data_IF_446240299692
#
_entry.id   IF_446240299692
#
_cell.length_a   1.000
_cell.length_b   1.000
_cell.length_c   1.000
_cell.angle_alpha   90.00
_cell.angle_beta   90.00
_cell.angle_gamma   90.00
#
_symmetry.space_group_name_H-M   'P 1'
#
loop_
_entity.id
_entity.type
_entity.pdbx_description
1 polymer ?
#
# COMPACT_ATOMS: atom_id res chain seq x y z
N UNK A 1 -6.99 -25.52 14.27
CA UNK A 1 -8.34 -24.77 13.73
C UNK A 1 -7.72 -23.25 12.74
N UNK A 2 -8.65 -22.93 11.62
CA UNK A 2 -8.29 -22.22 11.01
C UNK A 2 -8.08 -20.78 11.20
N UNK A 3 -6.75 -20.19 11.04
CA UNK A 3 -7.07 -18.83 11.51
C UNK A 3 -7.89 -17.69 10.52
N UNK A 4 -8.29 -16.73 10.94
CA UNK A 4 -9.16 -15.92 10.49
C UNK A 4 -8.29 -14.90 9.49
N UNK A 5 -8.89 -15.29 8.07
CA UNK A 5 -8.05 -13.93 7.58
C UNK A 5 -8.69 -12.59 7.51
N UNK A 6 -7.79 -11.77 7.93
CA UNK A 6 -8.36 -10.17 8.20
C UNK A 6 -7.86 -9.36 6.85
N UNK A 7 -6.45 -9.74 6.28
CA UNK A 7 -6.41 -9.00 5.00
C UNK A 7 -5.12 -9.51 4.33
N UNK A 8 -5.47 -9.52 2.54
CA UNK A 8 -4.46 -9.61 1.64
C UNK A 8 -4.02 -8.31 1.17
N UNK A 9 -2.63 -8.33 0.65
CA UNK A 9 -2.16 -7.20 -0.14
C UNK A 9 -0.58 -7.62 -0.86
N UNK A 10 -0.38 -6.95 -1.79
CA UNK A 10 0.91 -6.69 -2.59
C UNK A 10 1.88 -6.00 -1.79
N UNK A 11 3.31 -6.66 -1.30
CA UNK A 11 4.38 -6.09 -0.72
C UNK A 11 4.65 -5.10 -1.44
N UNK A 12 4.91 -4.61 -2.74
CA UNK A 12 5.06 -3.48 -3.64
C UNK A 12 4.21 -2.22 -3.78
N UNK A 13 3.11 -2.55 -2.98
CA UNK A 13 1.80 -1.65 -2.66
C UNK A 13 2.34 -0.58 -1.34
N UNK A 14 3.07 -0.90 -0.65
CA UNK A 14 3.76 -0.31 0.67
C UNK A 14 5.63 -0.10 0.69
N UNK A 15 6.06 0.76 1.72
CA UNK A 15 7.53 0.84 2.14
C UNK A 15 7.74 0.38 3.29
N UNK A 16 8.82 -0.77 3.39
CA UNK A 16 9.20 -1.32 4.61
C UNK A 16 9.68 -0.45 5.60
N UNK A 17 9.28 -0.70 6.99
CA UNK A 17 10.06 0.52 7.88
C UNK A 17 11.07 -0.41 8.46
N UNK A 18 12.18 -0.32 8.90
CA UNK A 18 13.31 -0.70 9.78
C UNK A 18 14.32 0.05 10.79
N UNK A 19 14.90 -0.91 11.21
CA UNK A 19 15.95 -0.03 12.48
C UNK A 19 16.86 -1.56 12.71
N UNK A 20 18.21 -0.81 12.44
CA UNK A 20 19.36 -1.52 12.80
C UNK A 20 19.73 -2.05 11.28
N UNK A 21 19.56 -1.60 10.32
CA UNK A 21 19.70 -2.04 8.70
C UNK A 21 18.80 -3.33 8.64
N UNK A 22 17.49 -3.57 8.85
CA UNK A 22 16.95 -4.75 9.05
C UNK A 22 15.07 -4.39 8.84
N UNK A 23 14.49 -4.78 7.66
CA UNK A 23 12.97 -4.31 7.81
C UNK A 23 12.52 -5.54 8.96
N UNK A 24 11.11 -4.46 9.32
CA UNK A 24 10.35 -4.95 10.69
C UNK A 24 9.65 -6.03 10.06
N UNK A 25 9.20 -6.07 8.73
CA UNK A 25 8.34 -7.21 8.17
C UNK A 25 9.35 -8.28 8.10
N UNK A 26 10.25 -8.25 7.89
CA UNK A 26 11.26 -9.79 7.68
C UNK A 26 11.43 -10.11 9.05
N UNK A 27 11.58 -9.73 9.70
CA UNK A 27 11.70 -10.10 11.24
C UNK A 27 10.49 -10.30 12.09
N UNK A 28 9.39 -10.04 11.33
CA UNK A 28 7.75 -10.00 11.72
C UNK A 28 7.78 -11.13 12.55
N UNK A 29 7.84 -12.68 11.96
CA UNK A 29 7.35 -13.76 13.14
C UNK A 29 8.62 -13.63 14.27
N UNK A 30 9.55 -13.27 13.98
CA UNK A 30 11.18 -13.39 15.38
C UNK A 30 10.35 -12.31 16.50
N UNK A 31 9.58 -10.86 15.84
CA UNK A 31 9.44 -10.16 16.79
C UNK A 31 8.17 -10.20 17.58
N UNK A 32 7.24 -11.09 16.92
CA UNK A 32 6.12 -11.53 17.71
C UNK A 32 6.42 -12.86 18.79
N UNK A 33 7.37 -13.47 18.09
CA UNK A 33 7.87 -14.70 19.27
C UNK A 33 8.35 -14.37 19.96
N UNK A 34 9.39 -13.29 19.92
CA UNK A 34 9.91 -12.71 21.17
C UNK A 34 9.31 -12.00 21.89
N UNK A 35 8.36 -11.40 21.75
CA UNK A 35 7.21 -10.76 22.52
C UNK A 35 6.65 -11.55 23.40
N UNK A 36 6.25 -13.10 22.85
CA UNK A 36 5.31 -14.28 23.22
C UNK A 36 6.04 -14.61 24.11
N UNK A 37 7.70 -14.69 24.34
CA UNK A 37 8.30 -14.97 24.98
C UNK A 37 8.90 -14.54 26.67
N UNK A 38 8.65 -13.03 26.27
CA UNK A 38 8.82 -11.80 27.05
C UNK A 38 7.32 -11.51 28.04
N UNK A 39 6.29 -12.78 27.05
CA UNK A 39 4.89 -12.59 28.33
C UNK A 39 4.35 -11.29 27.76
N UNK A 40 4.80 -10.73 26.61
CA UNK A 40 3.88 -9.17 26.49
C UNK A 40 2.39 -9.98 25.60
N UNK A 41 2.06 -10.39 25.75
CA UNK A 41 0.52 -11.18 24.54
C UNK A 41 -0.07 -9.92 24.76
N UNK A 42 -0.58 -9.13 25.39
CA UNK A 42 -1.28 -8.14 24.46
C UNK A 42 -0.98 -7.12 23.42
N UNK A 43 0.25 -7.15 23.68
CA UNK A 43 1.17 -6.48 22.19
C UNK A 43 1.04 -7.55 21.54
N UNK A 44 1.40 -9.13 21.06
CA UNK A 44 1.79 -10.13 20.46
C UNK A 44 -0.21 -9.81 19.81
N UNK A 45 -1.57 -9.58 20.54
CA UNK A 45 -2.43 -10.04 20.46
C UNK A 45 -2.45 -8.92 19.08
N UNK A 46 -2.30 -7.40 19.21
CA UNK A 46 -2.35 -6.60 18.66
C UNK A 46 -1.78 -6.38 16.67
N UNK A 47 -1.21 -7.43 17.12
CA UNK A 47 -0.08 -7.90 15.86
C UNK A 47 -1.02 -8.69 15.23
N UNK A 48 -1.16 -8.80 13.69
CA UNK A 48 -1.66 -9.58 12.93
C UNK A 48 -0.15 -10.52 12.63
N UNK A 49 -0.69 -11.80 12.15
CA UNK A 49 0.20 -12.82 11.65
C UNK A 49 0.63 -12.66 10.27
N UNK A 50 1.72 -12.27 9.31
CA UNK A 50 1.93 -12.47 8.72
C UNK A 50 2.27 -13.43 7.66
N UNK A 51 1.72 -14.04 6.67
CA UNK A 51 1.98 -15.10 6.16
C UNK A 51 2.55 -14.77 4.51
N UNK A 52 3.32 -14.91 3.94
CA UNK A 52 3.67 -14.19 2.62
C UNK A 52 3.72 -16.19 1.54
N UNK A 53 3.40 -15.73 0.44
CA UNK A 53 3.27 -16.68 -0.56
C UNK A 53 4.57 -17.36 -1.44
N UNK A 54 4.16 -18.39 -2.09
CA UNK A 54 5.48 -18.92 -2.34
C UNK A 54 6.17 -17.92 -3.62
N UNK A 55 5.50 -17.21 -3.93
CA UNK A 55 6.60 -16.39 -5.14
C UNK A 55 7.10 -15.07 -4.39
N UNK A 56 6.47 -14.20 -3.33
CA UNK A 56 7.23 -13.75 -2.27
C UNK A 56 6.52 -12.45 -2.74
N UNK A 57 5.92 -12.33 -3.31
CA UNK A 57 5.07 -10.79 -3.59
C UNK A 57 3.81 -10.58 -2.99
N UNK A 58 3.10 -11.36 -2.24
CA UNK A 58 2.02 -11.44 -1.57
C UNK A 58 2.39 -11.79 -0.41
N UNK A 59 1.24 -11.20 0.15
CA UNK A 59 0.96 -11.39 1.92
C UNK A 59 0.28 -11.43 2.29
N UNK A 60 -0.77 -12.47 3.30
CA UNK A 60 -1.89 -12.61 4.02
C UNK A 60 -1.48 -12.48 5.68
N UNK A 61 -2.63 -11.91 5.54
CA UNK A 61 -2.07 -11.49 7.20
C UNK A 61 -3.51 -11.73 8.39
N UNK A 62 -3.53 -12.51 9.25
CA UNK A 62 -4.31 -13.43 10.10
C UNK A 62 -4.11 -12.84 11.16
N UNK A 63 -5.69 -13.05 11.92
CA UNK A 63 -5.61 -12.49 13.46
C UNK A 63 -5.27 -13.81 14.07
N UNK A 64 -4.44 -13.22 15.10
CA UNK A 64 -3.79 -14.17 16.19
C UNK A 64 -5.12 -14.66 17.68
N UNK A 65 -6.03 -13.70 17.56
CA UNK A 65 -7.37 -14.37 18.76
C UNK A 65 -8.52 -14.74 17.60
N UNK A 66 -9.38 -15.66 17.92
CA UNK A 66 -10.38 -15.88 17.62
C UNK A 66 -11.60 -15.18 17.80
N UNK A 67 -12.35 -14.68 17.03
CA UNK A 67 -14.06 -14.17 17.15
C UNK A 67 -14.38 -13.03 16.13
N UNK A 68 -15.15 -12.53 15.98
CA UNK A 68 -15.79 -12.06 15.05
C UNK A 68 -15.33 -10.62 14.39
N UNK A 69 -15.08 -10.86 13.19
CA UNK A 69 -14.27 -9.48 12.10
C UNK A 69 -15.11 -8.37 12.09
N UNK A 70 -14.38 -6.97 12.58
CA UNK A 70 -15.21 -5.63 12.09
C UNK A 70 -14.51 -4.94 11.47
N UNK A 71 -13.97 -4.43 10.38
CA UNK A 71 -13.18 -3.36 10.22
C UNK A 71 -13.42 -1.92 11.08
N UNK A 72 -12.09 -1.28 10.99
CA UNK A 72 -12.21 -0.13 11.59
C UNK A 72 -13.17 0.79 11.47
N UNK A 73 -13.65 0.72 10.18
CA UNK A 73 -14.60 1.63 9.15
C UNK A 73 -16.16 1.29 9.50
N UNK A 74 -16.48 0.13 9.85
CA UNK A 74 -17.34 -0.54 9.56
C UNK A 74 -17.89 -0.69 11.06
N UNK A 75 -16.91 -0.44 12.41
CA UNK A 75 -17.14 -0.67 13.77
C UNK A 75 -18.00 0.55 14.33
N UNK A 76 -18.94 0.67 15.04
CA UNK A 76 -19.50 1.46 16.11
C UNK A 76 -18.69 2.27 16.78
N UNK A 77 -19.09 3.78 16.69
CA UNK A 77 -17.78 5.16 17.24
C UNK A 77 -17.43 4.39 18.91
N UNK A 78 -18.47 3.86 19.53
CA UNK A 78 -17.59 3.50 20.69
C UNK A 78 -16.59 2.24 20.87
N UNK A 79 -16.69 1.14 20.00
CA UNK A 79 -15.82 0.35 19.69
C UNK A 79 -14.73 0.69 19.10
N UNK A 80 -14.63 2.05 18.22
CA UNK A 80 -13.28 2.71 17.67
C UNK A 80 -13.15 3.19 19.01
N UNK A 81 -13.61 4.25 19.84
CA UNK A 81 -13.30 4.89 21.19
C UNK A 81 -12.40 3.78 21.89
N UNK A 82 -12.48 2.82 22.26
CA UNK A 82 -12.27 1.88 23.47
C UNK A 82 -11.14 0.82 22.83
N UNK A 83 -11.30 0.84 21.10
CA UNK A 83 -10.34 0.05 20.51
C UNK A 83 -9.13 1.35 20.47
N UNK A 84 -9.46 2.61 20.22
CA UNK A 84 -7.94 3.55 20.22
C UNK A 84 -7.61 3.25 21.70
N UNK A 85 -8.21 3.85 22.60
CA UNK A 85 -7.16 3.57 24.06
C UNK A 85 -6.79 2.30 24.05
N UNK A 86 -6.98 1.39 23.76
CA UNK A 86 -6.48 0.06 24.05
C UNK A 86 -5.13 -0.16 23.02
N UNK A 87 -4.88 0.84 21.80
CA UNK A 87 -4.23 0.82 21.06
C UNK A 87 -3.33 1.98 21.55
N UNK A 88 -2.90 3.06 22.22
CA UNK A 88 -2.54 4.07 22.90
C UNK A 88 -2.18 3.09 23.97
N UNK A 89 -2.47 2.29 24.98
CA UNK A 89 -1.79 2.08 26.28
C UNK A 89 -1.11 0.74 25.40
N UNK A 90 -1.41 -0.29 24.87
CA UNK A 90 -0.17 -0.86 24.14
C UNK A 90 1.21 -0.45 23.57
N UNK A 91 0.85 0.69 22.48
CA UNK A 91 1.78 1.75 22.12
C UNK A 91 2.82 2.30 23.45
N UNK A 92 1.95 2.93 23.99
CA UNK A 92 3.23 3.10 25.33
C UNK A 92 3.84 2.15 26.37
N UNK A 93 3.63 0.74 26.09
CA UNK A 93 4.12 -0.79 26.84
C UNK A 93 5.20 -0.59 25.54
N UNK A 94 4.64 -0.80 24.41
CA UNK A 94 5.78 -0.94 23.50
C UNK A 94 6.76 -0.43 23.35
N UNK A 95 6.91 1.69 23.19
CA UNK A 95 7.88 2.19 23.69
C UNK A 95 8.76 2.38 24.94
N UNK A 96 7.94 1.77 26.26
CA UNK A 96 8.86 1.43 27.56
C UNK A 96 10.37 0.42 26.99
N UNK A 97 9.47 -1.06 26.00
CA UNK A 97 9.92 -2.10 26.52
C UNK A 97 11.23 -1.75 24.94
N UNK A 98 10.84 -1.23 24.21
CA UNK A 98 12.03 -1.14 22.88
C UNK A 98 12.84 -0.22 23.91
N UNK A 99 12.60 1.23 24.64
CA UNK A 99 13.50 2.28 25.12
C UNK A 99 14.78 0.93 25.97
N UNK A 100 14.04 0.47 26.91
CA UNK A 100 14.75 -1.00 27.58
C UNK A 100 15.23 -2.09 27.37
N UNK A 101 15.50 -2.05 25.95
CA UNK A 101 15.87 -3.19 25.17
C UNK A 101 17.45 -2.61 24.48
N UNK A 102 17.30 -1.11 24.08
CA UNK A 102 18.00 -0.36 23.24
C UNK A 102 19.36 0.46 24.66
N UNK A 103 18.46 0.14 25.76
CA UNK A 103 20.10 0.49 27.03
C UNK A 103 20.51 -0.36 26.89
N UNK A 104 20.31 -2.01 26.81
CA UNK A 104 20.72 -3.10 27.46
C UNK A 104 22.46 -3.24 26.21
N UNK A 105 23.31 -3.42 27.16
CA UNK A 105 24.48 -4.03 26.41
C UNK A 105 24.80 -5.27 25.35
N UNK A 106 23.80 -5.66 25.28
CA UNK A 106 23.66 -6.88 24.17
C UNK A 106 23.40 -6.33 22.62
N UNK A 107 24.07 -6.36 21.73
CA UNK A 107 24.06 -6.03 20.11
C UNK A 107 22.17 -6.69 19.91
N UNK A 108 21.89 -8.22 20.22
CA UNK A 108 20.76 -8.66 19.88
C UNK A 108 19.48 -8.10 20.47
N UNK A 109 19.58 -7.64 21.78
CA UNK A 109 18.57 -6.84 22.27
C UNK A 109 18.58 -5.29 21.56
N UNK A 110 19.50 -4.58 21.40
CA UNK A 110 19.38 -3.49 20.18
C UNK A 110 19.02 -3.32 19.53
N UNK A 111 18.99 -4.35 18.56
CA UNK A 111 18.53 -4.59 17.11
C UNK A 111 17.00 -4.94 17.50
N UNK A 112 16.41 -5.60 18.44
CA UNK A 112 15.24 -5.84 18.82
C UNK A 112 14.40 -4.90 19.33
N UNK A 113 14.87 -3.72 20.35
CA UNK A 113 14.34 -2.68 21.02
C UNK A 113 13.98 -1.59 19.68
N UNK A 114 15.40 -1.25 18.25
CA UNK A 114 15.49 -0.68 17.33
C UNK A 114 13.91 -1.17 16.58
N UNK A 115 13.92 -2.23 16.06
CA UNK A 115 13.13 -2.93 15.08
C UNK A 115 11.12 -2.57 15.83
N UNK A 116 11.42 -3.33 17.25
CA UNK A 116 10.05 -3.06 18.04
C UNK A 116 9.56 -1.11 17.92
N UNK A 117 10.74 -0.11 18.09
CA UNK A 117 10.51 0.50 18.03
C UNK A 117 9.62 1.36 16.85
N UNK A 118 9.93 0.59 15.43
CA UNK A 118 8.99 0.72 14.39
C UNK A 118 7.80 -0.31 13.87
N UNK A 119 7.58 -1.06 14.91
CA UNK A 119 6.90 -2.39 15.12
C UNK A 119 5.36 -1.99 14.50
N UNK A 120 5.30 -0.94 15.59
CA UNK A 120 3.46 0.03 15.27
C UNK A 120 3.49 0.60 14.47
N UNK A 121 4.21 0.66 13.17
CA UNK A 121 4.01 1.63 11.88
C UNK A 121 2.98 0.73 10.81
N UNK A 122 1.87 1.33 10.51
CA UNK A 122 0.87 0.67 9.75
C UNK A 122 0.34 1.79 8.29
N UNK A 123 0.00 1.72 7.25
CA UNK A 123 -0.34 2.41 6.10
C UNK A 123 -1.50 3.85 6.67
N UNK A 124 -2.52 2.70 7.59
CA UNK A 124 -3.68 3.99 8.03
C UNK A 124 -4.81 3.17 8.29
N UNK A 125 -5.54 3.91 8.96
CA UNK A 125 -7.22 3.05 9.86
C UNK A 125 -7.57 1.91 8.58
N UNK A 126 -7.53 1.75 7.20
CA UNK A 126 -8.39 0.57 6.90
C UNK A 126 -7.19 -0.67 7.03
N UNK A 127 -6.57 -0.75 7.84
CA UNK A 127 -5.36 -1.69 8.25
C UNK A 127 -6.14 -2.41 9.45
N UNK A 128 -6.65 -1.33 10.32
CA UNK A 128 -6.77 -2.03 11.50
C UNK A 128 -8.61 -3.27 11.81
N UNK A 129 -8.68 -3.37 12.36
CA UNK A 129 -9.60 -4.58 12.60
C UNK A 129 -9.51 -5.13 13.93
N UNK A 130 -11.02 -4.80 14.36
CA UNK A 130 -11.38 -5.19 15.33
C UNK A 130 -11.97 -6.86 15.50
N UNK A 131 -11.55 -7.35 16.32
CA UNK A 131 -11.71 -9.05 16.54
C UNK A 131 -12.36 -9.40 17.80
N UNK A 132 -13.74 -9.50 18.20
CA UNK A 132 -14.31 -9.09 19.90
C UNK A 132 -14.31 -8.00 20.19
N UNK A 133 -14.14 -6.55 19.94
CA UNK A 133 -13.84 -6.11 20.12
C UNK A 133 -12.09 -5.36 20.42
N UNK A 134 -11.42 -6.27 20.17
CA UNK A 134 -9.81 -5.87 20.41
C UNK A 134 -9.16 -5.82 18.96
N UNK A 135 -8.49 -4.43 18.89
CA UNK A 135 -7.36 -4.02 17.90
C UNK A 135 -6.68 -4.99 17.30
N UNK A 136 -6.29 -5.10 15.96
CA UNK A 136 -5.82 -5.83 15.18
C UNK A 136 -4.94 -4.96 14.28
N UNK A 137 -3.76 -4.74 14.20
CA UNK A 137 -2.97 -3.81 13.27
C UNK A 137 -2.41 -5.30 12.33
N UNK A 138 -2.90 -4.87 10.49
CA UNK A 138 -2.20 -5.80 9.77
C UNK A 138 -1.60 -4.08 8.56
N UNK A 139 -0.79 -5.36 7.88
CA UNK A 139 0.56 -4.85 7.73
C UNK A 139 1.40 -3.75 8.55
N UNK A 140 1.72 -4.26 9.66
CA UNK A 140 2.34 -3.72 10.59
C UNK A 140 3.97 -3.55 10.52
N UNK A 141 5.03 -2.36 10.23
CA UNK A 141 6.39 -2.49 9.94
C UNK A 141 5.93 -1.89 8.20
N UNK A 142 5.36 -1.39 7.80
CA UNK A 142 4.99 -0.57 6.79
C UNK A 142 4.28 0.85 6.71
N UNK A 143 4.67 1.25 5.73
CA UNK A 143 4.02 2.83 5.65
C UNK A 143 4.02 3.07 4.16
N UNK A 144 2.71 3.84 3.50
CA UNK A 144 2.43 4.04 2.09
C UNK A 144 3.75 4.61 1.58
N UNK A 145 4.19 3.93 -0.08
CA UNK A 145 5.07 4.82 -0.72
C UNK A 145 4.93 6.48 -0.51
N UNK A 146 6.35 6.56 -0.71
CA UNK A 146 6.61 8.34 -0.53
C UNK A 146 6.52 9.17 0.66
N UNK A 147 5.62 8.20 1.39
CA UNK A 147 5.69 8.67 2.80
C UNK A 147 6.57 8.30 4.09
N UNK A 148 6.99 9.29 4.65
CA UNK A 148 8.23 8.77 6.07
C UNK A 148 7.26 8.12 7.05
N UNK A 149 7.90 7.76 8.07
CA UNK A 149 7.30 7.14 9.45
C UNK A 149 6.91 8.02 9.85
N UNK A 150 5.83 7.94 10.68
CA UNK A 150 4.80 8.82 11.43
C UNK A 150 5.49 8.81 12.42
N UNK A 151 5.28 9.92 13.29
CA UNK A 151 5.50 10.43 14.20
C UNK A 151 4.59 9.93 15.65
N UNK A 152 3.86 10.60 15.00
CA UNK A 152 2.66 9.81 15.73
C UNK A 152 1.83 8.73 15.11
N UNK A 153 1.61 7.50 15.62
CA UNK A 153 1.32 6.40 14.79
C UNK A 153 0.01 6.56 14.46
N UNK A 154 -0.61 6.58 16.01
CA UNK A 154 -2.40 6.53 16.35
C UNK A 154 -3.41 7.67 15.38
N UNK A 155 -2.36 9.05 14.84
CA UNK A 155 -3.34 10.19 14.87
C UNK A 155 -4.15 9.91 13.10
N UNK A 156 -4.10 9.00 12.37
CA UNK A 156 -4.55 8.62 11.48
C UNK A 156 -6.15 8.26 12.27
N UNK A 157 -5.85 7.70 12.99
CA UNK A 157 -6.89 6.88 13.50
C UNK A 157 -7.81 7.71 14.70
N UNK A 158 -7.75 8.74 15.23
CA UNK A 158 -8.19 9.80 15.60
C UNK A 158 -8.75 10.94 15.12
N UNK A 159 -8.23 10.85 13.60
CA UNK A 159 -8.55 11.75 12.45
C UNK A 159 -10.42 11.68 12.46
N UNK A 160 -10.17 9.98 11.95
CA UNK A 160 -11.26 9.37 11.84
C UNK A 160 -12.66 9.35 12.66
N UNK A 161 -12.15 9.69 13.87
CA UNK A 161 -13.45 9.80 15.14
C UNK A 161 -13.67 10.98 14.94
N UNK A 162 -13.32 12.47 14.05
CA UNK A 162 -13.82 13.37 13.89
C UNK A 162 -14.98 13.28 13.30
N UNK A 163 -16.19 13.43 13.53
CA UNK A 163 -17.48 13.15 12.54
C UNK A 163 -17.30 14.72 11.56
N UNK A 164 -17.35 13.90 10.37
CA UNK A 164 -17.46 14.94 9.10
C UNK A 164 -18.56 15.43 9.24
N UNK A 165 -18.27 16.72 8.76
CA UNK A 165 -19.29 18.19 9.09
C UNK A 165 -20.46 16.92 8.23
N UNK A 166 -21.72 17.21 8.61
CA UNK A 166 -22.87 16.32 7.72
C UNK A 166 -22.87 18.23 7.14
N UNK A 167 -22.97 17.42 5.58
CA UNK A 167 -23.35 18.12 4.52
C UNK A 167 -24.53 19.30 4.94
N UNK A 168 -23.86 20.54 4.61
CA UNK A 168 -24.52 21.87 5.07
C UNK A 168 -25.71 21.56 3.72
N UNK A 169 -26.80 21.15 3.87
CA UNK A 169 -28.28 21.10 2.81
C UNK A 169 -27.86 23.05 2.92
N UNK A 170 -27.38 23.38 1.93
CA UNK A 170 -28.04 24.77 1.61
C UNK A 170 -29.15 24.42 0.91
N UNK A 171 -30.39 24.87 1.83
CA UNK A 171 -31.65 24.97 1.24
C UNK A 171 -31.73 26.04 0.35
N UNK A 172 -32.07 25.45 -0.72
CA UNK A 172 -32.79 26.34 -2.14
C UNK A 172 -33.26 27.20 -1.63
N UNK A 173 -33.34 28.87 -1.91
CA UNK A 173 -33.90 29.43 -1.35
C UNK A 173 -35.24 29.01 -1.37
N UNK A 174 -36.31 29.16 -1.28
CA UNK A 174 -37.86 28.80 -1.17
C UNK A 174 -38.16 30.19 -2.34
N UNK A 175 -38.93 29.38 -3.23
CA UNK A 175 -39.03 30.38 -4.45
C UNK A 175 -40.34 31.49 -3.66
N UNK A 176 -39.81 32.52 -4.12
CA UNK A 176 -40.14 33.71 -3.93
C UNK A 176 -42.28 34.07 -4.02
N UNK A 177 -42.73 34.36 -3.56
CA UNK A 177 -43.87 33.60 -3.99
C UNK A 177 -44.47 34.64 -4.86
N UNK A 178 -44.68 34.31 -6.59
CA UNK A 178 -45.01 35.24 -7.59
C UNK A 178 -46.34 36.35 -6.90
N UNK A 179 -45.65 37.30 -7.33
CA UNK A 179 -46.60 38.63 -6.91
C UNK A 179 -47.95 38.94 -7.38
N UNK A 180 -48.76 38.02 -6.70
CA UNK A 180 -50.70 38.58 -7.02
C UNK A 180 -51.07 40.01 -7.86
N UNK A 181 -51.44 40.09 -8.11
CA UNK A 181 -52.02 41.61 -8.78
C UNK A 181 -52.31 42.01 -7.91
N UNK A 182 -52.38 43.22 -7.59
CA UNK A 182 -52.82 44.00 -6.07
C UNK A 182 -54.55 44.35 -7.00
N UNK A 183 -55.34 44.15 -5.78
CA UNK A 183 -56.83 44.34 -6.52
C UNK A 183 -56.78 45.86 -6.44
N UNK A 184 -57.57 46.22 -7.35
CA UNK A 184 -57.30 47.91 -7.19
C UNK A 184 -58.36 48.01 -6.44
N UNK A 185 -58.20 49.05 -5.05
CA UNK A 185 -59.22 49.50 -3.97
C UNK A 185 -59.27 50.82 -4.62
N UNK A 186 -60.66 50.53 -5.15
CA UNK A 186 -61.22 52.03 -6.01
C UNK A 186 -62.10 52.97 -4.62
N UNK A 187 -61.25 53.93 -4.05
CA UNK A 187 -61.87 54.74 -3.04
C UNK A 187 -62.64 55.33 -3.07
N UNK A 188 -64.34 55.19 -3.23
CA UNK A 188 -65.36 55.23 -2.69
C UNK A 188 -65.30 55.44 -1.30
N UNK A 189 -65.83 56.83 -0.98
CA UNK A 189 -66.84 57.29 0.96
C UNK A 189 -65.61 57.34 1.88
N UNK A 190 -64.88 58.15 2.40
CA UNK A 190 -64.79 59.04 3.30
C UNK A 190 -65.85 58.71 4.53
N UNK A 191 -65.77 59.03 5.82
CA UNK A 191 -67.06 59.33 6.71
C UNK A 191 -67.84 57.99 7.56
N UNK A 192 -67.38 57.51 8.25
CA UNK A 192 -67.73 56.79 9.69
C UNK A 192 -66.86 56.65 10.61
N UNK A 193 -67.33 57.12 12.18
CA UNK A 193 -65.76 56.92 13.25
C UNK A 193 -65.73 56.14 13.98
N UNK A 194 -65.00 55.45 14.47
CA UNK A 194 -64.40 55.16 16.00
C UNK A 194 -65.27 54.32 16.47
N UNK A 195 -64.74 52.74 16.77
CA UNK A 195 -64.49 52.18 18.04
C UNK A 195 -64.33 50.46 18.12
N UNK A 196 -63.36 50.54 18.42
CA UNK A 196 -63.23 48.87 18.43
C UNK A 196 -61.83 48.46 19.84
N UNK A 197 -62.11 47.75 21.24
CA UNK A 197 -61.20 47.69 21.94
C UNK A 197 -60.09 46.89 21.73
N UNK A 198 -59.20 47.45 22.07
CA UNK A 198 -57.23 47.03 22.98
C UNK A 198 -57.86 46.00 23.43
N UNK A 199 -57.87 44.89 23.34
CA UNK A 199 -57.45 43.22 23.45
C UNK A 199 -56.42 43.07 24.34
N UNK A 200 -56.67 43.14 25.52
CA UNK A 200 -55.32 42.58 26.47
C UNK A 200 -55.61 41.53 26.75
N UNK A 201 -53.96 40.80 26.75
CA UNK A 201 -53.72 39.78 26.67
C UNK A 201 -53.38 39.66 28.11
N UNK A 202 -54.06 38.67 28.91
CA UNK A 202 -53.49 38.73 30.63
C UNK A 202 -52.99 37.14 30.52
N UNK A 203 -51.64 37.46 30.28
CA UNK A 203 -51.15 36.38 30.71
C UNK A 203 -50.73 35.30 32.19
N UNK A 204 -51.57 34.41 32.96
CA UNK A 204 -51.70 33.91 33.97
C UNK A 204 -50.57 33.30 34.95
N UNK A 205 -50.25 33.46 35.80
CA UNK A 205 -48.79 32.48 36.18
C UNK A 205 -48.37 30.80 35.89
N UNK A 206 -49.74 30.69 35.83
CA UNK A 206 -50.28 28.90 36.02
C UNK A 206 -49.66 28.04 34.85
N UNK A 207 -48.66 28.66 33.44
CA UNK A 207 -48.70 28.21 32.42
C UNK A 207 -46.80 27.38 32.70
N UNK A 208 -46.31 27.94 34.10
CA UNK A 208 -44.98 27.68 34.07
C UNK A 208 -44.92 26.77 35.01
N UNK A 209 -45.78 25.71 35.28
CA UNK A 209 -45.56 24.12 36.57
C UNK A 209 -46.35 23.16 36.17
N UNK A 210 -45.91 22.83 35.34
CA UNK A 210 -45.80 20.91 34.79
C UNK A 210 -44.58 20.23 35.53
N UNK A 211 -44.62 19.91 36.48
CA UNK A 211 -43.30 19.09 37.35
C UNK A 211 -43.68 17.63 36.03
N UNK A 212 -42.56 17.29 35.70
CA UNK A 212 -41.78 15.79 34.72
C UNK A 212 -41.70 15.12 36.23
N UNK A 213 -42.31 14.18 35.73
CA UNK A 213 -42.74 12.74 36.73
C UNK A 213 -41.06 12.68 36.95
N UNK A 214 -40.37 12.22 38.10
CA UNK A 214 -38.98 11.92 38.48
C UNK A 214 -39.19 10.20 38.23
N UNK A 215 -38.00 9.58 37.67
CA UNK A 215 -38.11 8.21 37.07
C UNK A 215 -37.89 7.49 38.18
N UNK A 216 -38.76 6.48 38.46
CA UNK A 216 -38.63 5.55 38.98
C UNK A 216 -37.32 4.91 39.02
N UNK A 217 -36.75 4.56 40.40
CA UNK A 217 -35.78 3.84 41.17
C UNK A 217 -36.36 2.13 40.67
N UNK A 218 -35.72 1.69 39.57
CA UNK A 218 -36.15 0.35 39.59
C UNK A 218 -34.71 -0.33 41.28
N UNK A 219 -35.68 -1.12 42.10
CA UNK A 219 -35.18 -1.73 43.26
C UNK A 219 -34.38 -2.91 42.73
N UNK A 220 -32.67 -3.11 42.91
CA UNK A 220 -31.85 -4.72 42.54
C UNK A 220 -32.81 -6.09 42.71
N UNK A 221 -32.82 -6.58 42.16
CA UNK A 221 -33.33 -8.12 41.74
C UNK A 221 -32.42 -8.46 42.90
N UNK A 222 -32.57 -9.59 43.66
CA UNK A 222 -32.21 -10.64 44.39
C UNK A 222 -31.35 -11.63 43.71
N UNK A 223 -29.87 -11.29 43.63
CA UNK A 223 -29.00 -12.26 42.82
C UNK A 223 -29.11 -13.77 43.79
N UNK A 224 -29.47 -14.53 42.45
CA UNK A 224 -29.22 -15.82 43.21
C UNK A 224 -27.71 -16.30 43.27
N UNK A 225 -27.72 -17.13 44.57
CA UNK A 225 -26.60 -17.27 45.18
C UNK A 225 -25.85 -18.25 44.55
N UNK A 226 -24.19 -18.34 44.49
CA UNK A 226 -23.53 -19.41 43.63
C UNK A 226 -23.63 -20.54 44.11
N UNK A 227 -24.32 -21.25 43.32
CA UNK A 227 -24.52 -22.74 43.32
C UNK A 227 -22.60 -23.11 42.91
N UNK A 228 -21.94 -23.34 44.36
CA UNK A 228 -20.81 -24.06 44.08
C UNK A 228 -21.06 -25.77 43.79
N UNK A 229 -21.09 -25.89 42.07
CA UNK A 229 -20.37 -27.04 41.67
C UNK A 229 -18.78 -27.48 41.83
N UNK A 230 -18.62 -28.26 42.92
CA UNK A 230 -17.60 -28.57 43.26
C UNK A 230 -17.65 -29.63 42.43
N UNK A 231 -16.45 -29.56 41.41
CA UNK A 231 -15.90 -30.38 40.24
C UNK A 231 -14.82 -31.46 40.46
N UNK A 232 -15.19 -32.19 41.25
CA UNK A 232 -14.55 -33.81 41.98
C UNK A 232 -13.23 -33.74 40.20
N UNK A 233 -12.32 -33.46 40.68
CA UNK A 233 -10.94 -33.14 39.72
C UNK A 233 -11.00 -34.99 39.97
N UNK A 234 -11.23 -35.78 38.51
CA UNK A 234 -10.60 -36.98 38.46
C UNK A 234 -9.73 -36.80 37.46
N UNK A 235 -8.31 -37.10 38.46
CA UNK A 235 -6.91 -37.59 37.63
C UNK A 235 -7.58 -38.92 37.17
N UNK A 236 -6.75 -39.13 36.17
CA UNK A 236 -7.02 -40.74 35.58
C UNK A 236 -5.46 -41.03 36.08
N UNK A 237 -5.56 -42.13 36.90
CA UNK A 237 -4.24 -42.64 37.34
C UNK A 237 -3.85 -43.09 36.50
N UNK A 238 -2.98 -42.78 35.40
CA UNK A 238 -1.49 -42.78 35.09
C UNK A 238 -0.70 -42.32 34.98
N UNK A 239 0.16 -41.81 35.89
CA UNK A 239 1.54 -41.57 36.60
C UNK A 239 2.12 -42.98 36.70
N UNK A 240 3.43 -43.23 35.84
CA UNK A 240 4.17 -44.08 36.30
C UNK A 240 4.13 -45.65 35.72
N UNK A 241 4.57 -46.07 34.95
CA UNK A 241 5.87 -45.77 34.49
C UNK A 241 6.53 -45.20 33.37
N UNK A 242 7.55 -44.27 33.59
CA UNK A 242 7.99 -43.99 32.91
C UNK A 242 9.34 -43.14 33.28
N UNK A 243 9.70 -43.72 34.74
CA UNK A 243 11.01 -43.55 35.35
C UNK A 243 11.95 -44.39 35.26
N UNK A 244 11.79 -45.29 34.54
CA UNK A 244 12.64 -46.71 34.33
C UNK A 244 13.34 -46.66 32.39
N UNK A 245 12.94 -45.88 32.00
CA UNK A 245 13.71 -45.85 30.30
C UNK A 245 15.00 -44.91 30.32
N UNK A 246 14.82 -43.53 31.55
CA UNK A 246 15.78 -42.51 31.71
C UNK A 246 17.38 -42.91 32.11
N UNK A 247 17.48 -44.60 32.10
CA UNK A 247 18.85 -45.46 32.53
C UNK A 247 19.07 -46.61 31.32
N UNK A 248 18.16 -46.86 30.16
CA UNK A 248 18.36 -47.68 29.58
C UNK A 248 18.79 -46.32 28.07
N UNK A 249 18.93 -45.20 28.09
CA UNK A 249 19.66 -44.20 27.02
C UNK A 249 21.19 -43.43 27.17
N UNK A 250 21.72 -44.46 28.58
CA UNK A 250 23.06 -43.87 28.60
C UNK A 250 24.52 -44.71 27.76
N UNK A 251 23.81 -46.28 27.23
CA UNK A 251 24.50 -47.49 26.89
C UNK A 251 23.85 -47.68 25.78
N UNK A 252 23.21 -46.92 24.54
CA UNK A 252 23.17 -47.34 23.83
C UNK A 252 23.33 -46.32 21.89
N UNK A 253 24.60 -45.69 22.21
CA UNK A 253 25.14 -45.56 20.88
C UNK A 253 26.53 -46.17 20.77
N UNK A 254 26.18 -47.44 20.18
CA UNK A 254 27.32 -48.12 20.18
C UNK A 254 27.00 -49.43 19.02
N UNK A 255 26.10 -49.82 18.68
CA UNK A 255 25.55 -50.69 17.64
C UNK A 255 24.61 -50.16 16.22
N UNK A 256 25.05 -49.14 16.08
CA UNK A 256 24.56 -48.76 14.35
C UNK A 256 26.07 -48.45 13.65
N UNK A 257 25.84 -49.29 12.41
CA UNK A 257 27.19 -49.24 11.51
C UNK A 257 27.69 -47.22 11.12
N UNK A 258 28.28 -47.07 11.22
CA UNK A 258 29.32 -45.93 10.47
C UNK A 258 28.89 -45.97 8.64
N UNK A 259 27.94 -44.97 8.17
CA UNK A 259 27.90 -45.11 6.91
C UNK A 259 29.76 -45.16 6.52
N UNK A 260 29.92 -46.05 5.51
CA UNK A 260 30.98 -46.00 4.67
C UNK A 260 31.56 -45.26 3.96
N UNK A 261 32.86 -44.79 3.86
CA UNK A 261 33.18 -43.27 2.57
C UNK A 261 32.93 -43.66 1.05
N UNK A 262 32.20 -43.31 0.63
CA UNK A 262 31.94 -43.62 -0.88
C UNK A 262 33.01 -43.81 -1.45
N UNK A 263 32.72 -44.90 -2.11
CA UNK A 263 34.43 -45.69 -2.69
C UNK A 263 34.41 -44.72 -4.15
N UNK A 264 35.59 -44.09 -3.94
CA UNK A 264 35.94 -43.75 -5.58
C UNK A 264 36.10 -44.38 -6.95
N UNK A 265 35.22 -44.22 -7.71
CA UNK A 265 35.24 -44.85 -8.88
C UNK A 265 36.63 -45.73 -9.62
N UNK A 266 37.00 -47.12 -9.28
CA UNK A 266 38.38 -47.61 -9.91
C UNK A 266 38.07 -47.43 -11.41
N UNK A 267 39.04 -47.56 -11.72
CA UNK A 267 39.15 -47.38 -13.34
C UNK A 267 38.91 -48.52 -13.99
N UNK A 268 37.40 -48.41 -15.79
CA UNK A 268 37.18 -48.86 -16.41
C UNK A 268 38.36 -48.82 -17.78
N UNK A 269 38.61 -49.94 -18.24
CA UNK A 269 40.04 -49.64 -19.02
C UNK A 269 39.85 -49.57 -20.00
N UNK A 270 40.73 -48.58 -20.79
CA UNK A 270 41.27 -47.49 -22.14
C UNK A 270 41.14 -48.35 -23.31
N UNK A 271 39.98 -47.98 -24.23
CA UNK A 271 39.97 -48.03 -25.78
C UNK A 271 41.03 -47.65 -26.45
N UNK A 272 42.16 -48.68 -26.82
CA UNK A 272 42.97 -48.00 -27.76
C UNK A 272 42.74 -47.14 -28.75
N UNK A 273 43.25 -46.22 -29.15
CA UNK A 273 42.72 -44.43 -30.13
C UNK A 273 43.11 -44.98 -31.50
N UNK A 274 41.36 -45.24 -32.14
CA UNK A 274 41.16 -46.18 -33.26
C UNK A 274 41.51 -44.03 -34.00
N UNK A 275 42.19 -44.13 -35.09
CA UNK A 275 42.70 -43.19 -36.37
C UNK A 275 41.50 -43.13 -36.79
N UNK A 276 40.58 -41.69 -36.82
CA UNK A 276 39.76 -41.19 -37.86
C UNK A 276 40.10 -40.48 -38.58
N UNK A 277 40.64 -40.85 -39.84
CA UNK A 277 41.20 -39.71 -40.85
C UNK A 277 39.84 -38.53 -40.69
N UNK A 278 40.96 -37.08 -41.29
CA UNK A 278 40.35 -35.96 -41.11
C UNK A 278 39.09 -35.91 -42.63
N UNK A 279 38.20 -35.81 -42.66
CA UNK A 279 36.96 -35.45 -43.33
C UNK A 279 37.89 -34.09 -44.48
N UNK A 280 37.69 -34.20 -45.81
CA UNK A 280 38.01 -32.61 -46.57
C UNK A 280 37.23 -31.83 -45.95
N UNK A 281 38.01 -30.62 -45.64
CA UNK A 281 37.97 -28.99 -45.92
C UNK A 281 37.61 -28.70 -47.21
N UNK A 282 35.68 -28.48 -47.17
CA UNK A 282 35.48 -27.62 -48.09
C UNK A 282 35.88 -26.62 -48.44
N UNK A 283 36.86 -25.99 -50.08
CA UNK A 283 37.31 -24.87 -50.14
C UNK A 283 36.16 -23.85 -50.39
N UNK A 284 36.77 -22.44 -49.37
CA UNK A 284 35.99 -21.22 -49.86
C UNK A 284 36.20 -20.60 -51.06
N UNK A 285 35.46 -20.33 -51.65
CA UNK A 285 35.24 -19.29 -53.13
C UNK A 285 36.25 -18.12 -52.90
N UNK A 286 37.44 -17.75 -53.28
CA UNK A 286 38.04 -16.47 -53.34
C UNK A 286 37.05 -15.37 -53.23
N UNK A 287 37.19 -14.31 -52.25
CA UNK A 287 36.45 -13.12 -52.61
C UNK A 287 37.42 -12.64 -53.50
N UNK A 288 36.18 -11.54 -54.19
CA UNK A 288 36.74 -10.69 -55.53
C UNK A 288 37.40 -9.34 -54.74
N UNK A 289 38.81 -9.11 -54.92
CA UNK A 289 39.07 -7.78 -54.14
C UNK A 289 38.80 -6.53 -55.55
N UNK A 290 37.60 -5.92 -55.07
CA UNK A 290 37.37 -4.81 -55.77
C UNK A 290 37.16 -3.70 -54.84
N UNK A 291 38.54 -2.89 -54.56
CA UNK A 291 38.70 -1.51 -53.56
C UNK A 291 38.64 -0.62 -55.07
N UNK A 292 37.64 0.10 -54.83
CA UNK A 292 37.75 1.52 -55.66
C UNK A 292 38.14 2.31 -55.09
N UNK A 293 40.13 2.51 -55.56
CA UNK A 293 40.57 3.52 -55.22
C UNK A 293 39.82 5.17 -55.91
N UNK A 294 39.01 6.02 -54.84
CA UNK A 294 38.68 6.85 -54.86
C UNK A 294 39.63 7.76 -54.78
N UNK A 295 40.73 8.45 -55.61
CA UNK A 295 41.66 9.73 -55.24
C UNK A 295 40.96 10.80 -54.57
N UNK A 296 41.35 11.19 -53.76
CA UNK A 296 40.99 12.07 -53.01
C UNK A 296 41.39 14.06 -53.53
N UNK A 297 40.13 14.33 -53.87
CA UNK A 297 40.25 15.56 -54.85
C UNK A 297 39.90 16.44 -53.69
N UNK A 298 40.70 17.68 -53.49
CA UNK A 298 41.11 18.68 -52.47
C UNK A 298 39.98 19.71 -53.33
N UNK A 299 39.30 19.80 -52.45
CA UNK A 299 38.14 20.75 -52.48
C UNK A 299 38.41 22.17 -51.72
N UNK A 300 39.15 23.20 -52.05
CA UNK A 300 39.57 24.68 -51.65
C UNK A 300 38.49 25.10 -50.83
N UNK A 301 38.85 25.34 -49.98
CA UNK A 301 37.63 26.48 -48.97
C UNK A 301 37.46 27.90 -49.36
N UNK A 302 35.84 27.92 -49.33
CA UNK A 302 35.14 29.21 -49.39
C UNK A 302 34.15 29.45 -48.57
N UNK A 303 34.02 30.33 -48.40
CA UNK A 303 32.87 30.98 -47.75
C UNK A 303 32.22 30.60 -45.59
N UNK A 304 32.52 32.19 -45.31
CA UNK A 304 31.79 32.19 -43.45
C UNK A 304 30.33 33.06 -43.82
N UNK A 305 30.21 32.26 -42.93
CA UNK A 305 28.65 32.86 -42.35
C UNK A 305 27.96 31.85 -41.05
N UNK A 306 27.37 32.39 -40.31
CA UNK A 306 27.92 33.00 -38.79
C UNK A 306 27.74 31.94 -37.72
N UNK A 307 28.50 32.20 -36.73
CA UNK A 307 28.57 31.33 -35.31
C UNK A 307 27.37 31.08 -35.17
N UNK A 308 26.83 29.83 -34.87
CA UNK A 308 25.60 29.96 -33.99
C UNK A 308 25.67 29.86 -32.39
N UNK A 309 25.23 30.42 -32.17
CA UNK A 309 25.50 30.49 -30.47
C UNK A 309 25.20 28.94 -29.82
N UNK A 310 26.20 29.45 -28.86
CA UNK A 310 26.81 27.84 -28.34
C UNK A 310 25.72 27.33 -27.76
N UNK A 311 25.23 26.20 -28.45
CA UNK A 311 24.21 24.74 -27.49
C UNK A 311 24.46 25.14 -26.09
N UNK A 312 23.87 25.48 -25.60
CA UNK A 312 23.90 25.14 -24.08
C UNK A 312 23.49 23.63 -23.77
N UNK A 313 24.39 22.80 -23.58
CA UNK A 313 24.13 21.57 -22.79
C UNK A 313 23.71 21.39 -21.87
N UNK A 314 22.32 21.79 -21.98
CA UNK A 314 21.72 21.23 -20.65
C UNK A 314 21.63 19.68 -20.52
N UNK A 315 22.35 19.63 -19.11
CA UNK A 315 22.40 18.54 -18.74
C UNK A 315 21.04 17.74 -19.04
N UNK A 316 21.46 16.52 -19.34
CA UNK A 316 20.36 15.90 -19.42
C UNK A 316 19.87 14.81 -18.08
N UNK A 317 18.71 15.25 -17.51
CA UNK A 317 18.30 14.62 -16.00
C UNK A 317 18.60 13.38 -15.93
N UNK A 318 19.31 12.79 -14.67
CA UNK A 318 19.83 11.80 -14.45
C UNK A 318 18.26 10.63 -14.32
N UNK A 319 17.36 11.14 -14.09
CA UNK A 319 16.33 9.91 -13.93
C UNK A 319 15.07 10.40 -15.15
N UNK A 320 15.56 11.50 -16.32
CA UNK A 320 15.28 11.20 -17.68
C UNK A 320 14.62 10.05 -18.21
N UNK A 321 13.73 9.84 -18.89
CA UNK A 321 13.29 8.58 -19.96
C UNK A 321 14.38 9.05 -21.22
N UNK A 322 15.07 8.38 -21.44
CA UNK A 322 16.34 8.76 -23.00
C UNK A 322 15.87 7.47 -23.99
N UNK A 323 14.81 8.02 -24.92
CA UNK A 323 14.54 7.14 -25.95
C UNK A 323 15.87 7.43 -27.46
N UNK A 324 16.96 6.77 -27.10
CA UNK A 324 18.56 6.64 -27.93
C UNK A 324 17.94 6.28 -29.35
N UNK A 325 18.61 7.17 -30.01
CA UNK A 325 17.93 7.24 -31.28
C UNK A 325 18.52 5.76 -31.73
N UNK A 326 19.90 5.36 -31.30
CA UNK A 326 20.44 3.96 -31.77
C UNK A 326 19.27 2.84 -31.48
N UNK A 327 19.31 2.78 -30.38
CA UNK A 327 18.20 1.77 -29.59
C UNK A 327 16.78 1.55 -30.68
N UNK A 328 16.53 3.03 -30.57
CA UNK A 328 14.78 3.01 -31.39
C UNK A 328 14.52 2.68 -32.55
N UNK A 329 16.14 3.22 -33.53
CA UNK A 329 16.36 2.21 -34.79
C UNK A 329 16.20 0.77 -35.05
N UNK A 330 17.21 0.48 -33.82
CA UNK A 330 17.34 -0.82 -33.92
C UNK A 330 15.88 -1.52 -33.07
N UNK A 331 14.74 -0.94 -33.05
CA UNK A 331 13.44 -1.61 -32.54
C UNK A 331 13.75 -1.84 -30.97
N UNK A 332 14.48 -1.44 -30.34
CA UNK A 332 15.11 -1.98 -28.67
C UNK A 332 13.92 -0.94 -27.90
N UNK A 333 13.18 -1.92 -26.97
CA UNK A 333 12.76 -0.59 -25.84
C UNK A 333 13.09 -1.02 -24.36
N UNK A 334 14.79 -1.84 -24.54
CA UNK A 334 15.16 -2.07 -23.55
C UNK A 334 15.79 -0.94 -22.22
N UNK A 335 15.88 0.37 -22.83
CA UNK A 335 15.52 1.43 -22.90
C UNK A 335 14.18 2.51 -21.32
N UNK A 336 13.11 1.03 -21.86
CA UNK A 336 11.77 1.01 -20.67
C UNK A 336 11.49 0.09 -19.39
N UNK A 337 12.49 -0.39 -19.73
CA UNK A 337 12.93 -1.61 -18.47
C UNK A 337 13.24 -0.79 -17.25
N UNK A 338 12.57 -0.65 -16.01
CA UNK A 338 11.98 -0.47 -14.67
C UNK A 338 10.85 0.13 -14.19
N UNK A 339 11.31 0.86 -13.14
CA UNK A 339 10.19 1.11 -12.34
C UNK A 339 10.26 2.54 -12.91
N UNK A 340 9.04 3.57 -13.55
CA UNK A 340 8.91 5.04 -13.89
C UNK A 340 8.12 5.71 -12.97
N UNK A 341 7.92 6.61 -12.30
CA UNK A 341 6.58 7.45 -12.15
C UNK A 341 6.42 8.55 -13.00
N UNK A 342 4.94 8.41 -13.75
CA UNK A 342 4.97 9.37 -14.75
C UNK A 342 3.91 10.55 -13.89
N UNK A 343 4.25 11.73 -14.22
CA UNK A 343 3.94 13.13 -13.53
C UNK A 343 3.41 13.37 -14.84
N UNK A 344 1.84 13.99 -14.53
CA UNK A 344 0.51 14.21 -15.44
C UNK A 344 0.67 15.82 -15.23
N UNK A 345 1.26 16.71 -15.62
CA UNK A 345 0.90 17.94 -16.06
C UNK A 345 -0.63 18.79 -15.84
N UNK A 346 -1.32 18.14 -15.51
CA UNK A 346 -2.58 18.35 -14.85
C UNK A 346 -3.06 18.29 -13.17
N UNK A 347 -3.73 19.82 -12.78
CA UNK A 347 -4.21 19.73 -11.61
C UNK A 347 -5.43 19.05 -11.40
N UNK A 348 -5.90 17.93 -11.03
CA UNK A 348 -7.09 17.50 -10.22
C UNK A 348 -8.04 18.78 -9.16
N UNK A 349 -8.98 18.60 -10.19
CA UNK A 349 -9.76 19.99 -9.83
C UNK A 349 -10.24 19.77 -8.11
N UNK A 350 -10.77 18.43 -7.99
CA UNK A 350 -11.01 17.97 -6.34
C UNK A 350 -9.90 18.09 -5.59
N UNK A 351 -8.84 17.61 -5.79
CA UNK A 351 -7.44 17.43 -4.81
C UNK A 351 -6.33 18.64 -5.03
N UNK A 352 -6.29 18.86 -5.58
CA UNK A 352 -4.98 20.35 -6.31
C UNK A 352 -3.77 19.30 -6.27
N UNK A 353 -3.56 18.34 -6.51
CA UNK A 353 -2.49 17.33 -6.97
C UNK A 353 -2.50 16.65 -8.04
N UNK A 354 -1.53 16.53 -8.29
CA UNK A 354 -1.67 15.67 -9.80
C UNK A 354 -1.21 14.07 -8.96
N UNK A 355 -2.14 12.99 -9.64
CA UNK A 355 -2.03 12.10 -8.96
C UNK A 355 -0.93 11.11 -9.28
N UNK A 356 -0.72 10.22 -8.30
CA UNK A 356 0.22 9.31 -8.50
C UNK A 356 0.27 8.29 -9.60
N UNK A 357 0.78 8.44 -10.40
CA UNK A 357 0.63 7.13 -11.21
C UNK A 357 2.60 6.74 -11.43
N UNK A 358 2.37 5.65 -11.28
CA UNK A 358 3.59 4.40 -11.28
C UNK A 358 3.51 3.28 -12.30
N UNK A 359 4.45 3.18 -13.20
CA UNK A 359 4.69 1.98 -14.28
C UNK A 359 5.74 1.20 -13.86
N UNK A 360 5.81 -0.10 -13.50
CA UNK A 360 7.01 -1.02 -13.77
C UNK A 360 7.00 -1.97 -15.05
N UNK A 361 7.63 -1.45 -15.86
CA UNK A 361 7.72 -2.35 -16.89
C UNK A 361 8.96 -2.91 -16.93
N UNK A 362 8.78 -4.22 -17.98
CA UNK A 362 9.69 -5.12 -17.89
C UNK A 362 9.59 -6.10 -18.97
N UNK A 363 10.56 -6.05 -20.26
CA UNK A 363 10.32 -6.71 -21.03
C UNK A 363 8.75 -6.34 -22.23
N UNK A 364 8.23 -5.27 -22.55
CA UNK A 364 7.30 -4.63 -22.83
C UNK A 364 6.45 -5.48 -22.16
N UNK A 365 5.58 -5.54 -20.57
CA UNK A 365 4.53 -6.14 -20.41
C UNK A 365 5.12 -5.42 -18.89
N UNK A 366 3.81 -5.30 -17.97
CA UNK A 366 4.17 -4.63 -16.57
C UNK A 366 2.59 -4.14 -15.83
N UNK A 367 2.73 -3.79 -14.91
CA UNK A 367 1.68 -3.24 -14.19
C UNK A 367 1.44 -1.03 -14.02
N UNK A 368 0.34 -1.00 -14.10
CA UNK A 368 0.34 0.72 -14.19
C UNK A 368 -0.29 0.78 -12.61
N UNK A 369 0.19 1.47 -11.52
CA UNK A 369 -0.76 1.83 -10.68
C UNK A 369 -0.95 3.35 -10.52
N UNK A 370 -2.18 3.43 -9.93
CA UNK A 370 -2.46 5.09 -9.77
C UNK A 370 -3.04 5.05 -8.07
N UNK A 371 -2.76 5.91 -7.55
CA UNK A 371 -2.85 6.20 -6.17
C UNK A 371 -3.88 7.63 -6.41
N UNK A 372 -4.64 7.83 -5.64
CA UNK A 372 -5.91 8.77 -5.53
C UNK A 372 -6.09 9.46 -4.26
N UNK A 373 -6.49 10.36 -4.17
CA UNK A 373 -6.94 11.54 -2.56
C UNK A 373 -7.40 10.59 -1.85
N UNK A 374 -8.35 9.92 -1.45
CA UNK A 374 -8.71 8.71 -0.28
C UNK A 374 -7.79 7.98 -0.36
N UNK A 375 -6.39 7.82 -0.65
CA UNK A 375 -5.61 6.45 -0.51
C UNK A 375 -6.43 5.15 -1.22
N UNK A 376 -7.44 5.03 -2.08
CA UNK A 376 -7.83 4.61 -3.21
C UNK A 376 -6.75 3.83 -4.43
N UNK A 377 -5.97 2.71 -4.33
CA UNK A 377 -5.11 2.53 -5.21
C UNK A 377 -5.97 1.25 -6.15
N UNK A 378 -5.46 1.81 -8.10
CA UNK A 378 -6.17 1.53 -9.18
C UNK A 378 -5.02 0.82 -9.31
N UNK A 379 -5.11 -0.76 -9.91
CA UNK A 379 -4.11 -1.40 -11.05
C UNK A 379 -4.54 -1.73 -12.09
N UNK A 380 -3.81 -1.66 -12.91
CA UNK A 380 -4.11 -2.75 -14.38
C UNK A 380 -2.38 -3.10 -15.06
N UNK A 381 -3.36 -4.15 -15.68
CA UNK A 381 -2.04 -4.56 -16.63
C UNK A 381 -1.54 -4.11 -17.17
N UNK A 382 -0.62 -3.79 -17.93
CA UNK A 382 -0.24 -2.26 -19.22
C UNK A 382 0.96 -3.86 -19.59
N UNK A 383 0.94 -2.97 -21.56
CA UNK A 383 1.52 -3.69 -22.41
C UNK A 383 2.04 -2.07 -23.43
N UNK A 384 3.64 -2.52 -23.58
CA UNK A 384 4.55 -1.46 -24.48
C UNK A 384 4.48 -1.99 -25.71
N UNK A 385 4.58 -1.01 -26.75
CA UNK A 385 5.70 -1.39 -28.43
C UNK A 385 6.20 -0.50 -28.73
N UNK A 386 7.18 -0.38 -29.31
CA UNK A 386 7.78 0.39 -30.26
C UNK A 386 7.49 0.31 -31.57
N UNK A 387 6.71 1.63 -31.83
CA UNK A 387 6.09 1.38 -33.89
C UNK A 387 6.91 1.52 -34.65
N UNK A 388 7.43 1.38 -36.16
CA UNK A 388 8.58 1.62 -36.72
C UNK A 388 8.22 2.93 -36.69
N UNK A 389 7.71 3.52 -36.63
CA UNK A 389 7.49 5.39 -37.01
C UNK A 389 8.54 6.09 -36.04
N UNK A 390 9.25 5.08 -34.89
CA UNK A 390 9.77 5.04 -33.58
C UNK A 390 9.19 5.46 -32.95
N UNK A 391 7.26 5.82 -32.52
CA UNK A 391 6.55 5.78 -31.49
C UNK A 391 6.74 4.78 -30.44
N UNK A 392 6.48 5.29 -29.38
CA UNK A 392 6.95 4.12 -28.15
C UNK A 392 5.06 4.44 -27.89
N UNK A 393 4.28 3.55 -27.60
CA UNK A 393 2.93 3.18 -27.32
C UNK A 393 3.18 1.98 -25.72
N UNK A 394 2.32 2.40 -24.74
CA UNK A 394 1.94 2.17 -23.90
C UNK A 394 0.54 1.98 -23.49
N UNK A 395 -0.41 0.63 -23.55
CA UNK A 395 -1.91 0.61 -23.55
C UNK A 395 -2.13 0.00 -22.26
N UNK A 396 -3.14 -0.07 -21.84
CA UNK A 396 -3.35 -1.37 -20.64
C UNK A 396 -4.46 -1.90 -21.71
N UNK A 397 -5.40 -3.33 -21.20
CA UNK A 397 -6.17 -4.15 -21.50
C UNK A 397 -7.45 -4.04 -21.24
N UNK A 398 -7.62 -2.99 -20.27
CA UNK A 398 -8.90 -2.62 -19.92
C UNK A 398 -9.25 -1.46 -18.63
N UNK A 399 -9.88 -0.99 -18.10
CA UNK A 399 -10.13 -0.11 -16.68
C UNK A 399 -8.95 -0.87 -15.57
N UNK A 400 -8.70 0.29 -15.14
CA UNK A 400 -7.54 -0.60 -13.65
C UNK A 400 -8.58 -0.71 -12.68
N UNK A 401 -8.73 -1.53 -12.01
CA UNK A 401 -9.61 -2.17 -10.46
C UNK A 401 -8.82 -1.37 -9.31
N UNK A 402 -10.00 -0.76 -8.96
CA UNK A 402 -9.52 -0.04 -7.36
C UNK A 402 -9.84 -0.58 -6.60
N UNK A 403 -9.28 -0.16 -5.40
CA UNK A 403 -9.60 -1.43 -3.78
C UNK A 403 -11.10 -1.01 -3.28
N UNK A 404 -11.86 0.25 -3.99
CA UNK A 404 -12.99 0.43 -3.11
C UNK A 404 -14.30 -0.03 -4.28
N UNK A 405 -13.57 -0.70 -5.34
CA UNK A 405 -14.34 -1.75 -6.13
C UNK A 405 -14.97 -0.77 -7.37
N UNK A 406 -14.31 0.63 -7.39
CA UNK A 406 -14.62 1.45 -8.83
C UNK A 406 -13.64 0.22 -9.85
N UNK A 407 -14.02 0.97 -11.05
CA UNK A 407 -12.94 1.11 -11.85
C UNK A 407 -12.76 2.85 -12.48
N UNK A 408 -10.48 2.59 -13.03
CA UNK A 408 -10.66 3.53 -13.68
C UNK A 408 -10.21 3.47 -14.93
N UNK A 409 -10.19 4.37 -15.53
CA UNK A 409 -10.09 4.65 -16.99
C UNK A 409 -8.43 4.60 -17.14
N UNK A 410 -7.89 3.82 -17.62
CA UNK A 410 -6.50 3.97 -17.96
C UNK A 410 -5.76 4.52 -18.91
N UNK A 411 -5.11 5.89 -19.34
CA UNK A 411 -5.10 6.82 -20.91
C UNK A 411 -3.70 5.39 -21.12
N UNK A 412 -3.87 5.98 -22.66
CA UNK A 412 -2.78 5.06 -23.58
C UNK A 412 -1.79 6.76 -23.61
N UNK A 413 -0.52 5.77 -23.66
CA UNK A 413 0.64 6.91 -23.08
C UNK A 413 1.49 6.67 -24.96
N UNK A 414 1.58 7.80 -25.58
CA UNK A 414 2.24 7.52 -26.67
C UNK A 414 3.68 8.50 -26.14
N UNK A 415 5.02 8.08 -26.94
CA UNK A 415 6.42 9.23 -26.52
C UNK A 415 7.20 8.73 -27.53
N UNK A 416 7.79 10.04 -27.76
CA UNK A 416 8.52 10.29 -28.80
C UNK A 416 9.45 11.09 -28.43
N UNK A 417 10.54 10.57 -29.52
CA UNK A 417 12.16 11.29 -29.17
C UNK A 417 11.82 12.53 -28.58
N UNK A 418 12.53 13.62 -28.23
CA UNK A 418 12.43 15.08 -28.27
C UNK A 418 13.89 15.42 -28.46
N UNK A 419 13.89 16.85 -27.94
CA UNK A 419 15.44 17.26 -27.60
C UNK A 419 15.92 16.49 -26.97
N UNK A 420 17.48 16.14 -27.63
CA UNK A 420 18.18 15.69 -26.69
C UNK A 420 18.07 13.93 -26.12
N UNK A 421 17.18 13.35 -27.11
CA UNK A 421 16.83 12.09 -26.76
C UNK A 421 15.62 11.82 -26.09
N UNK A 422 15.24 12.58 -24.97
CA UNK A 422 14.49 12.77 -23.68
C UNK A 422 13.21 12.05 -24.19
N UNK A 423 12.77 11.49 -23.75
CA UNK A 423 11.11 11.06 -24.29
C UNK A 423 9.99 12.24 -23.57
N UNK A 424 9.42 12.66 -25.07
CA UNK A 424 8.25 13.45 -24.68
C UNK A 424 7.15 12.75 -24.81
N UNK A 425 6.55 12.28 -23.67
CA UNK A 425 4.90 11.69 -23.62
C UNK A 425 3.60 12.53 -23.51
N UNK A 426 2.16 12.03 -24.11
CA UNK A 426 1.18 12.26 -24.21
C UNK A 426 0.56 11.31 -24.05
N UNK A 427 -0.47 12.01 -22.39
CA UNK A 427 -1.67 10.65 -21.93
C UNK A 427 -2.93 11.30 -22.70
N UNK A 428 -3.52 9.94 -23.41
CA UNK A 428 -5.00 10.00 -24.22
C UNK A 428 -5.91 9.24 -23.46
N UNK A 429 -6.96 9.89 -22.65
CA UNK A 429 -7.66 9.58 -21.79
C UNK A 429 -9.39 8.89 -22.95
N UNK A 430 -9.35 10.46 -24.15
CA UNK A 430 -10.50 9.89 -25.02
C UNK A 430 -9.85 11.10 -26.33
N UNK A 431 -10.72 10.96 -27.33
CA UNK A 431 -10.33 11.74 -28.44
C UNK A 431 -9.95 13.27 -28.27
N UNK A 432 -10.26 13.54 -27.61
CA UNK A 432 -10.54 15.27 -27.07
C UNK A 432 -9.57 15.21 -26.00
N UNK A 433 -9.50 14.37 -25.12
CA UNK A 433 -8.31 14.90 -24.15
C UNK A 433 -7.38 14.04 -23.61
N UNK A 434 -6.19 14.84 -24.43
CA UNK A 434 -4.92 14.55 -24.24
C UNK A 434 -3.52 15.59 -23.56
N UNK A 435 -3.19 14.86 -22.20
CA UNK A 435 -2.27 15.60 -21.50
C UNK A 435 -0.99 15.14 -21.47
N UNK A 436 -0.23 16.03 -21.25
CA UNK A 436 1.47 16.15 -21.61
C UNK A 436 1.76 15.14 -20.16
N UNK A 437 2.83 14.38 -20.55
CA UNK A 437 3.09 13.63 -19.00
C UNK A 437 4.89 12.97 -19.24
N UNK A 438 5.09 13.50 -18.21
CA UNK A 438 6.62 13.09 -18.24
C UNK A 438 7.22 11.71 -17.36
N UNK A 439 7.98 11.06 -17.69
CA UNK A 439 8.55 9.94 -16.96
C UNK A 439 9.71 10.01 -16.41
N UNK A 440 9.67 9.73 -14.82
CA UNK A 440 10.81 10.43 -13.91
C UNK A 440 11.45 8.48 -13.58
N UNK A 441 12.56 8.43 -13.45
CA UNK A 441 12.98 6.73 -13.09
C UNK A 441 12.65 6.83 -11.56
N UNK A 442 12.05 6.10 -10.91
CA UNK A 442 11.61 5.60 -9.34
C UNK A 442 12.59 5.31 -8.99
N UNK A 443 13.40 6.41 -7.66
CA UNK A 443 14.47 5.44 -6.73
C UNK A 443 16.09 6.11 -7.25
N UNK A 444 16.07 7.08 -8.06
CA UNK A 444 17.39 7.91 -9.05
C UNK A 444 18.23 8.74 -7.76
#
# INVERSE_FOLDING_TARGET
>A
MAKTLLRSGNLDDFQAVGGGGQAVFESALQIREALRLRKQQAIVDCLAIPQVNDSGDRVDWYSPVEGNVTSWKAADEDDRYRALRYLENTLASVESLSKKCLQSPKTAQQLFGSLLSKAFQFPGENFVFLVDGKPILCFWGFVNLNENARDDVLDCLRESLIPEPAPVVIEDPEPEPELVPEPTITFEKADEPLIAPVAAIRITPEDLYAPEPAPVVAQPAPEPAPVVITKKRRVPLWTLPVAAVIVAAIAAPLMWPKPAPSAEPAPAPVPEPVAIAPKPIKAVEPLAMNLPLHQAEVVASKEKEPEPAPVVIVAIPKDAMVMEAGQVKAGSTRFLNGTWRAILDVKDPVTGKPPSMRYQIQNNKGFARIVHGDNIVCRAEIFSGLHSNGELMIKSRGTARCTDGSRYPMPEVACKAGTSDIAECRARYDANTVVPLTFKKAGA
#
